data_IF_239672953624
#
_entry.id   IF_239672953624
#
_cell.length_a   1.000
_cell.length_b   1.000
_cell.length_c   1.000
_cell.angle_alpha   90.00
_cell.angle_beta   90.00
_cell.angle_gamma   90.00
#
_symmetry.space_group_name_H-M   'P 1'
#
loop_
_entity.id
_entity.type
_entity.pdbx_description
1 polymer ?
#
# COMPACT_ATOMS: atom_id res chain seq x y z
N UNK A 1 8.65 -11.94 -3.38
CA UNK A 1 7.10 -11.88 -3.52
C UNK A 1 6.31 -10.45 -3.40
N UNK A 2 4.99 -10.83 -4.08
CA UNK A 2 4.31 -9.47 -4.26
C UNK A 2 3.44 -9.18 -3.67
N UNK A 3 3.11 -8.50 -2.08
CA UNK A 3 2.05 -8.13 -1.12
C UNK A 3 0.95 -7.24 -1.94
N UNK A 4 0.05 -7.93 -2.65
CA UNK A 4 -0.97 -7.04 -3.42
C UNK A 4 -2.11 -7.71 -2.56
N UNK A 5 -3.22 -6.84 -2.83
CA UNK A 5 -4.76 -7.04 -2.22
C UNK A 5 -5.49 -8.32 -2.43
N UNK A 6 -5.67 -8.80 -2.29
CA UNK A 6 -6.71 -10.53 -2.68
C UNK A 6 -8.37 -10.08 -3.00
N UNK A 7 -8.74 -11.39 -3.40
CA UNK A 7 -10.04 -11.15 -3.65
C UNK A 7 -10.64 -10.70 -2.21
N UNK A 8 -10.85 -11.11 -0.78
CA UNK A 8 -11.64 -10.79 0.03
C UNK A 8 -11.37 -9.13 0.23
N UNK A 9 -10.53 -8.67 -0.06
CA UNK A 9 -9.99 -7.09 0.88
C UNK A 9 -11.17 -6.57 -0.08
N UNK A 10 -11.24 -6.64 -1.74
CA UNK A 10 -11.91 -5.66 -3.00
C UNK A 10 -13.62 -6.49 -2.36
N UNK A 11 -13.39 -7.71 -2.22
CA UNK A 11 -15.56 -7.95 -1.93
C UNK A 11 -15.35 -6.83 -0.15
N UNK A 12 -14.74 -7.20 0.41
CA UNK A 12 -15.18 -5.99 1.57
C UNK A 12 -15.23 -4.52 1.23
N UNK A 13 -14.38 -4.38 0.34
CA UNK A 13 -14.21 -2.73 -0.46
C UNK A 13 -15.40 -2.82 -0.54
N UNK A 14 -16.22 -3.58 -1.54
CA UNK A 14 -17.14 -3.22 -2.71
C UNK A 14 -19.00 -2.92 -1.71
N UNK A 15 -18.43 -4.26 -0.02
CA UNK A 15 -20.05 -4.23 0.33
C UNK A 15 -19.58 -2.94 1.20
N UNK A 16 -18.25 -2.61 1.97
CA UNK A 16 -18.74 -1.20 3.00
C UNK A 16 -18.79 -0.17 2.07
N UNK A 17 -18.43 0.12 0.74
CA UNK A 17 -18.92 1.69 0.10
C UNK A 17 -20.03 1.57 -0.13
N UNK A 18 -20.47 0.43 -0.42
CA UNK A 18 -22.16 0.48 -1.34
C UNK A 18 -23.23 0.28 -0.24
N UNK A 19 -22.71 -0.47 1.12
CA UNK A 19 -23.78 0.07 2.23
C UNK A 19 -23.43 1.63 2.94
N UNK A 20 -22.22 1.97 2.82
CA UNK A 20 -22.32 3.33 3.05
C UNK A 20 -23.19 4.18 2.70
N UNK A 21 -22.62 4.18 0.81
CA UNK A 21 -23.30 4.77 0.51
C UNK A 21 -24.97 4.56 0.08
N UNK A 22 -25.38 3.33 0.42
CA UNK A 22 -26.84 3.16 -0.04
C UNK A 22 -27.43 3.52 1.25
N UNK A 23 -27.04 3.69 2.55
CA UNK A 23 -27.83 4.02 3.64
C UNK A 23 -28.25 5.17 3.27
N UNK A 24 -26.69 6.28 3.02
CA UNK A 24 -26.92 7.90 2.84
C UNK A 24 -27.92 8.12 1.75
N UNK A 25 -28.28 7.56 0.13
CA UNK A 25 -29.17 7.18 -0.42
C UNK A 25 -30.43 7.18 -0.10
N UNK A 26 -30.68 5.86 0.81
CA UNK A 26 -31.95 5.62 1.42
C UNK A 26 -32.47 6.54 2.34
N UNK A 27 -31.14 7.05 3.32
CA UNK A 27 -32.23 8.49 3.99
C UNK A 27 -32.44 9.64 3.82
N UNK A 28 -31.34 9.98 3.05
CA UNK A 28 -31.72 11.18 2.17
C UNK A 28 -32.98 11.17 1.12
N UNK A 29 -32.69 10.35 0.41
CA UNK A 29 -33.82 10.30 -0.85
C UNK A 29 -35.17 9.41 -0.53
N UNK A 30 -35.54 9.57 0.88
CA UNK A 30 -36.46 9.11 1.46
C UNK A 30 -37.35 7.62 0.99
N UNK A 31 -36.79 6.96 0.03
CA UNK A 31 -36.60 5.32 -0.48
C UNK A 31 -35.35 4.69 0.08
N UNK A 32 -36.06 3.86 0.77
CA UNK A 32 -35.09 2.32 0.96
C UNK A 32 -34.48 1.73 -0.58
N UNK A 33 -35.40 1.36 -1.27
CA UNK A 33 -35.31 0.53 -2.25
C UNK A 33 -34.12 1.37 -3.18
N UNK A 34 -34.36 2.93 -3.54
CA UNK A 34 -33.77 3.20 -4.21
C UNK A 34 -32.23 3.52 -3.54
N UNK A 35 -32.20 3.39 -2.23
CA UNK A 35 -30.86 3.38 -1.50
C UNK A 35 -30.21 2.54 -1.68
N UNK A 36 -30.90 0.81 -1.50
CA UNK A 36 -30.52 -0.25 -1.87
C UNK A 36 -29.84 -0.45 -3.12
N UNK A 37 -30.06 -0.10 -4.56
CA UNK A 37 -30.29 0.00 -5.67
C UNK A 37 -28.38 0.83 -5.68
N UNK A 38 -28.80 1.99 -5.60
CA UNK A 38 -27.82 3.17 -5.72
C UNK A 38 -26.32 2.35 -4.85
N UNK A 39 -26.79 1.92 -3.45
CA UNK A 39 -25.49 0.99 -2.55
C UNK A 39 -24.92 0.15 -3.92
N UNK A 40 -25.59 -1.14 -4.46
CA UNK A 40 -24.91 -1.85 -4.79
C UNK A 40 -24.28 -1.59 -6.23
N UNK A 41 -24.99 -0.65 -6.98
CA UNK A 41 -24.29 -0.10 -8.22
C UNK A 41 -23.08 0.59 -8.04
N UNK A 42 -23.08 1.54 -7.25
CA UNK A 42 -21.86 2.53 -6.41
C UNK A 42 -21.01 1.29 -6.24
N UNK A 43 -21.14 0.03 -5.33
CA UNK A 43 -20.20 -0.36 -4.35
C UNK A 43 -19.72 -1.01 -5.58
N UNK A 44 -19.83 -1.76 -6.49
CA UNK A 44 -19.54 -2.58 -8.00
C UNK A 44 -18.72 -1.44 -8.77
N UNK A 45 -19.33 -0.36 -9.05
CA UNK A 45 -18.67 0.46 -10.16
C UNK A 45 -17.57 1.14 -9.68
N UNK A 46 -17.09 1.04 -8.29
CA UNK A 46 -16.66 1.67 -7.33
C UNK A 46 -15.42 1.16 -6.96
N UNK A 47 -15.63 -0.14 -6.90
CA UNK A 47 -14.53 -1.39 -6.96
C UNK A 47 -14.10 -1.47 -8.31
N UNK A 48 -14.68 -1.81 -9.45
CA UNK A 48 -14.40 -1.73 -10.50
C UNK A 48 -13.16 -0.58 -11.05
N UNK A 49 -13.34 0.63 -10.58
CA UNK A 49 -12.18 1.86 -10.82
C UNK A 49 -10.84 1.70 -10.16
N UNK A 50 -11.44 1.15 -8.75
CA UNK A 50 -10.33 1.08 -7.90
C UNK A 50 -9.30 0.31 -8.48
N UNK A 51 -10.10 -1.24 -8.88
CA UNK A 51 -9.09 -2.52 -9.63
C UNK A 51 -8.46 -1.97 -11.03
N UNK A 52 -8.89 -1.19 -11.29
CA UNK A 52 -8.62 -0.66 -12.82
C UNK A 52 -7.41 0.24 -12.45
N UNK A 53 -7.46 1.30 -11.32
CA UNK A 53 -6.42 2.16 -10.89
C UNK A 53 -5.17 1.33 -10.57
N UNK A 54 -5.41 0.62 -9.86
CA UNK A 54 -4.25 -0.58 -8.72
C UNK A 54 -3.63 -1.06 -10.20
N UNK A 55 -4.41 -1.58 -11.05
CA UNK A 55 -3.63 -2.03 -12.34
C UNK A 55 -2.97 -1.34 -12.95
N UNK A 56 -3.58 -0.17 -12.95
CA UNK A 56 -2.46 0.79 -13.77
C UNK A 56 -1.36 1.38 -12.89
N UNK A 57 -1.48 1.74 -12.00
CA UNK A 57 0.05 1.80 -10.73
C UNK A 57 0.52 0.64 -10.87
N UNK A 58 0.22 -1.23 -10.69
CA UNK A 58 0.99 -1.67 -10.76
C UNK A 58 1.50 -2.00 -12.14
N UNK A 59 1.25 -1.62 -13.00
CA UNK A 59 2.23 -1.41 -14.16
C UNK A 59 3.32 -0.61 -14.29
N UNK A 60 3.29 0.82 -13.54
CA UNK A 60 4.24 1.21 -13.61
C UNK A 60 4.89 0.94 -12.67
N UNK A 61 5.10 0.10 -11.72
CA UNK A 61 6.39 -0.50 -10.83
C UNK A 61 6.53 -1.58 -11.34
N UNK A 62 5.96 -2.09 -12.13
CA UNK A 62 6.95 -3.09 -12.90
C UNK A 62 8.38 -2.47 -14.04
N UNK A 63 8.12 -1.39 -14.47
CA UNK A 63 9.01 -0.74 -14.97
C UNK A 63 10.30 -0.47 -13.69
N UNK A 64 9.97 -0.03 -12.69
CA UNK A 64 10.64 0.16 -11.71
C UNK A 64 11.47 -1.56 -11.26
N UNK A 65 10.79 -2.06 -11.12
CA UNK A 65 10.70 -3.72 -10.62
C UNK A 65 11.98 -4.32 -11.79
N UNK A 66 11.80 -3.86 -13.07
CA UNK A 66 12.59 -4.52 -14.06
C UNK A 66 13.98 -4.04 -13.81
N UNK A 67 14.08 -2.32 -13.66
CA UNK A 67 15.40 -1.90 -13.71
C UNK A 67 16.00 -2.09 -12.07
N UNK A 68 15.17 -2.26 -11.15
CA UNK A 68 16.27 -2.80 -9.84
C UNK A 68 16.31 -4.36 -9.96
N UNK A 69 15.60 -5.21 -10.42
CA UNK A 69 16.01 -6.21 -10.80
C UNK A 69 17.44 -6.88 -11.50
N UNK A 70 18.15 -6.03 -12.27
CA UNK A 70 19.06 -5.85 -13.06
C UNK A 70 20.53 -5.78 -12.47
N UNK A 71 20.08 -5.00 -11.22
CA UNK A 71 21.55 -4.72 -10.48
C UNK A 71 21.13 -5.33 -9.25
N UNK A 72 20.21 -6.13 -8.59
CA UNK A 72 19.70 -6.32 -7.08
C UNK A 72 18.96 -7.61 -7.35
N UNK A 73 19.01 -8.98 -6.36
CA UNK A 73 17.76 -9.44 -6.48
C UNK A 73 16.67 -9.05 -5.52
N UNK A 74 15.52 -9.16 -5.82
CA UNK A 74 14.23 -8.82 -4.98
C UNK A 74 14.05 -9.74 -4.23
N UNK A 75 13.38 -9.39 -2.78
CA UNK A 75 13.19 -10.82 -2.35
C UNK A 75 11.37 -9.97 -2.03
N UNK A 76 11.13 -9.21 -1.44
CA UNK A 76 9.40 -8.79 -1.39
C UNK A 76 9.23 -7.73 -2.15
N UNK A 77 8.10 -7.15 -2.31
CA UNK A 77 7.58 -5.73 -3.31
C UNK A 77 6.08 -5.72 -3.10
N UNK A 78 6.09 -4.10 -2.81
CA UNK A 78 4.32 -3.96 -2.51
C UNK A 78 4.25 -2.47 -2.63
N UNK A 79 2.73 -2.06 -2.85
CA UNK A 79 2.81 -1.21 -2.18
C UNK A 79 2.63 -0.25 -0.74
N UNK A 80 3.34 0.82 -0.95
CA UNK A 80 3.83 1.54 0.54
C UNK A 80 3.12 3.08 0.71
N UNK A 81 3.15 3.77 1.65
CA UNK A 81 2.41 5.12 1.88
C UNK A 81 3.78 5.21 3.20
N UNK A 82 4.67 5.97 2.90
CA UNK A 82 5.84 6.63 3.33
C UNK A 82 5.32 7.58 4.47
N UNK A 83 5.16 7.54 5.58
CA UNK A 83 4.45 8.61 6.99
C UNK A 83 5.64 9.30 7.09
N UNK A 84 4.97 11.06 6.57
CA UNK A 84 6.13 12.08 7.24
C UNK A 84 5.56 12.79 7.87
N UNK A 85 5.39 12.52 9.09
CA UNK A 85 4.41 13.81 10.26
C UNK A 85 2.62 13.37 9.84
N UNK A 86 2.62 14.41 9.42
CA UNK A 86 0.77 14.27 9.14
C UNK A 86 0.73 13.88 7.90
N UNK A 87 1.76 13.64 7.10
CA UNK A 87 1.60 13.27 5.28
C UNK A 87 1.82 12.13 5.09
N UNK A 88 1.00 11.63 4.36
CA UNK A 88 1.39 9.90 3.71
C UNK A 88 1.58 10.36 1.83
N UNK A 89 3.15 9.67 1.81
CA UNK A 89 3.50 9.56 0.49
C UNK A 89 3.17 8.38 0.10
N UNK A 90 2.12 8.36 -1.16
CA UNK A 90 2.20 7.10 -1.49
C UNK A 90 3.48 6.54 -2.32
N UNK A 91 3.81 5.25 -2.74
CA UNK A 91 4.88 4.90 -3.43
C UNK A 91 4.91 2.83 -3.60
N UNK A 92 5.48 2.99 -4.04
CA UNK A 92 5.99 1.11 -4.06
C UNK A 92 7.69 1.01 -3.08
N UNK A 93 7.55 -0.20 -2.16
CA UNK A 93 8.56 -0.39 -1.19
C UNK A 93 9.24 -1.96 -2.27
N UNK A 94 10.35 -1.74 -2.10
CA UNK A 94 11.44 -3.10 -2.22
C UNK A 94 12.14 -3.50 -1.25
N UNK A 95 12.26 -4.75 -1.20
CA UNK A 95 13.69 -5.41 -0.16
C UNK A 95 14.39 -5.84 -0.92
N UNK A 96 15.15 -5.51 -0.93
CA UNK A 96 16.38 -6.64 -1.56
C UNK A 96 17.46 -7.15 -0.92
N UNK A 97 18.56 -7.85 -0.98
CA UNK A 97 19.75 -8.45 -0.36
C UNK A 97 20.30 -7.47 0.27
N UNK A 98 20.44 -6.20 0.16
CA UNK A 98 21.16 -4.79 0.47
C UNK A 98 20.45 -4.46 0.88
N UNK A 99 19.02 -3.72 0.84
CA UNK A 99 18.74 -2.39 1.06
C UNK A 99 17.11 -2.63 0.98
N UNK A 100 16.16 -1.42 1.98
CA UNK A 100 14.92 -1.60 1.25
C UNK A 100 14.88 0.08 0.73
N UNK A 101 14.25 0.20 -0.52
CA UNK A 101 14.38 1.23 -0.89
C UNK A 101 12.91 1.35 -1.20
N UNK A 102 12.34 2.94 -1.08
CA UNK A 102 11.11 3.51 -1.26
C UNK A 102 11.09 4.39 -2.40
N UNK A 103 10.21 3.95 -3.30
CA UNK A 103 9.76 4.98 -4.65
C UNK A 103 8.54 5.34 -4.43
N UNK A 104 8.22 6.77 -4.49
CA UNK A 104 7.17 7.45 -4.36
C UNK A 104 6.22 7.91 -5.47
N UNK A 105 5.22 7.80 -5.86
CA UNK A 105 4.68 7.46 -7.28
C UNK A 105 5.00 9.04 -7.66
N UNK A 106 5.06 9.68 -8.94
CA UNK A 106 5.06 10.87 -9.67
C UNK A 106 4.47 12.09 -9.73
N UNK A 107 3.43 11.72 -8.84
CA UNK A 107 2.07 12.23 -8.29
C UNK A 107 1.92 13.30 -7.30
N UNK A 108 3.02 12.26 -6.53
CA UNK A 108 3.46 13.59 -5.08
C UNK A 108 4.43 14.46 -4.96
N UNK A 109 3.81 15.18 -4.77
CA UNK A 109 4.47 16.55 -4.75
C UNK A 109 5.99 16.64 -2.86
N UNK A 110 7.15 16.52 -3.42
CA UNK A 110 8.03 16.62 -2.39
C UNK A 110 8.20 15.15 -2.31
N UNK A 111 8.14 14.05 -2.85
CA UNK A 111 8.11 12.87 -2.71
C UNK A 111 9.87 12.40 -3.25
N UNK A 112 10.58 11.55 -2.59
CA UNK A 112 11.66 11.67 -2.68
C UNK A 112 12.32 10.22 -2.70
N UNK A 113 12.89 9.37 -3.48
CA UNK A 113 13.55 7.98 -2.94
C UNK A 113 14.05 7.99 -1.95
N UNK A 114 13.75 7.15 -1.25
CA UNK A 114 14.39 6.41 -0.07
C UNK A 114 15.18 5.08 -0.01
N UNK A 115 16.32 5.19 0.24
CA UNK A 115 17.19 4.18 0.18
C UNK A 115 17.53 4.21 1.58
N UNK A 116 17.53 2.72 2.30
CA UNK A 116 17.71 2.44 3.44
C UNK A 116 19.03 0.98 3.50
N UNK A 117 19.95 0.97 3.28
CA UNK A 117 20.59 0.05 3.67
C UNK A 117 20.28 -1.08 4.67
N UNK A 118 20.18 -2.11 4.56
CA UNK A 118 20.15 -3.26 5.79
C UNK A 118 20.76 -3.00 6.82
N UNK A 119 22.13 -2.58 6.63
CA UNK A 119 23.67 -2.52 7.46
C UNK A 119 23.06 -1.82 8.22
N UNK A 120 22.35 -0.77 7.94
CA UNK A 120 22.02 0.55 8.75
C UNK A 120 20.81 0.35 9.64
N UNK A 121 19.85 -0.75 9.48
CA UNK A 121 19.03 -1.07 10.25
C UNK A 121 19.47 -1.55 11.57
N UNK A 122 18.74 -0.95 12.42
CA UNK A 122 19.22 -1.02 13.96
C UNK A 122 17.79 -2.04 14.71
N UNK A 123 16.66 -1.41 14.40
CA UNK A 123 15.34 -2.38 15.02
C UNK A 123 14.27 -2.29 13.53
N UNK A 124 13.75 -3.48 13.52
CA UNK A 124 12.25 -3.18 12.41
C UNK A 124 10.72 -3.42 13.80
N UNK A 125 9.76 -2.81 13.75
CA UNK A 125 8.60 -3.03 14.41
C UNK A 125 7.70 -3.19 13.53
N UNK A 126 6.37 -3.71 13.90
CA UNK A 126 5.25 -3.56 13.50
C UNK A 126 3.83 -3.19 14.22
N UNK A 127 3.36 -2.46 14.01
CA UNK A 127 1.73 -2.11 14.55
C UNK A 127 0.78 -2.14 13.44
N UNK A 128 -0.52 -2.84 13.32
CA UNK A 128 -1.25 -3.00 12.53
C UNK A 128 -0.69 -3.06 10.83
N UNK A 129 -0.42 -2.36 10.12
CA UNK A 129 -0.31 -2.10 8.77
C UNK A 129 0.90 -1.10 8.95
N UNK A 130 1.41 -0.76 10.40
CA UNK A 130 2.46 -0.15 9.80
C UNK A 130 4.06 -0.90 10.42
N UNK A 131 4.87 -0.89 9.52
CA UNK A 131 6.28 -1.10 9.31
C UNK A 131 6.95 0.12 9.97
N UNK A 132 7.27 -0.02 11.11
CA UNK A 132 8.82 1.38 11.07
C UNK A 132 9.94 0.24 10.96
N UNK A 133 10.67 1.14 10.77
CA UNK A 133 12.19 0.86 11.03
C UNK A 133 13.01 1.92 11.21
N UNK A 134 13.70 1.91 11.90
CA UNK A 134 14.84 1.96 13.19
C UNK A 134 16.72 2.32 12.49
N UNK A 135 16.90 2.92 12.12
CA UNK A 135 18.43 2.99 11.81
C UNK A 135 19.08 3.55 13.21
N UNK A 136 20.64 3.14 12.82
CA UNK A 136 22.18 3.20 13.76
C UNK A 136 22.08 4.92 13.70
N UNK A 137 21.21 5.44 12.94
CA UNK A 137 21.59 6.73 12.90
C UNK A 137 20.47 7.61 14.06
N UNK A 138 19.89 6.57 14.52
CA UNK A 138 18.41 7.15 14.81
C UNK A 138 17.66 8.27 14.27
N UNK A 139 17.58 7.37 13.18
CA UNK A 139 16.29 7.87 11.90
C UNK A 139 15.04 6.95 12.13
N UNK A 140 13.90 7.43 11.96
CA UNK A 140 12.84 6.30 11.87
C UNK A 140 12.23 6.65 10.75
N UNK A 141 12.06 5.16 10.20
CA UNK A 141 11.05 5.33 8.73
C UNK A 141 10.16 4.38 8.94
N UNK A 142 8.40 5.53 8.51
CA UNK A 142 7.32 4.48 8.94
C UNK A 142 6.53 4.52 7.47
N UNK A 143 6.69 3.20 7.43
CA UNK A 143 5.40 2.93 5.84
C UNK A 143 4.45 2.06 6.66
N UNK A 144 3.32 2.84 5.54
CA UNK A 144 2.47 1.69 6.04
C UNK A 144 1.93 0.80 4.52
N UNK A 145 2.29 -0.48 5.21
CA UNK A 145 2.30 -1.35 3.69
C UNK A 145 0.86 -2.81 4.08
N UNK A 146 0.49 -3.54 3.18
CA UNK A 146 -0.14 -4.49 3.19
C UNK A 146 0.82 -5.71 4.01
N UNK A 147 0.22 -6.64 4.71
CA UNK A 147 1.04 -8.18 5.67
C UNK A 147 2.46 -7.49 6.49
N UNK A 148 2.57 -6.27 7.40
CA UNK A 148 3.64 -5.61 8.06
C UNK A 148 4.35 -6.36 8.42
N UNK A 149 3.69 -7.57 9.06
CA UNK A 149 4.31 -8.51 9.80
C UNK A 149 5.30 -9.63 8.70
N UNK A 150 4.48 -9.76 7.56
CA UNK A 150 5.65 -10.81 6.56
C UNK A 150 6.63 -9.76 6.18
N UNK A 151 6.58 -8.76 5.77
CA UNK A 151 7.62 -7.81 5.78
C UNK A 151 8.80 -7.74 6.12
N UNK A 152 8.60 -7.28 8.26
CA UNK A 152 9.12 -7.90 9.45
C UNK A 152 10.41 -8.94 9.13
N UNK A 153 9.51 -10.10 8.65
CA UNK A 153 10.18 -11.73 8.95
C UNK A 153 10.90 -11.51 7.62
N UNK A 154 10.31 -10.93 6.67
CA UNK A 154 11.56 -11.05 5.92
C UNK A 154 12.74 -9.83 5.45
N UNK A 155 12.64 -8.92 6.57
CA UNK A 155 13.51 -8.39 6.48
C UNK A 155 14.67 -8.62 7.87
N UNK A 156 14.04 -9.81 8.89
CA UNK A 156 14.90 -9.95 10.17
C UNK A 156 15.78 -11.25 9.56
N UNK A 157 14.85 -12.01 8.56
CA UNK A 157 15.45 -13.51 7.85
C UNK A 157 17.10 -12.77 7.15
N UNK A 158 17.37 -11.72 6.76
CA UNK A 158 18.43 -11.28 6.21
C UNK A 158 19.06 -10.26 6.81
N UNK A 159 18.58 -9.41 8.25
CA UNK A 159 19.63 -9.13 9.29
C UNK A 159 20.72 -9.82 9.60
#
# INVERSE_FOLDING_TARGET
>A
MVYKNGIKEWAIMCCGCGLVYGVFMGLFGGNMTTGIIAGVLFGVLFTVCMAIFSKHIEKKSEHLRAEISKVRKIICEGPANHKKGVNAIGGWLFLSEDAIEFYPHKMNIGGQNIPILLDDISDVETKLNQLKIHTKTNETFIFVVNKANLWKQSITEIL
#
